data_IF_045192003014
#
_entry.id   IF_045192003014
#
_cell.length_a   1.000
_cell.length_b   1.000
_cell.length_c   1.000
_cell.angle_alpha   90.00
_cell.angle_beta   90.00
_cell.angle_gamma   90.00
#
_symmetry.space_group_name_H-M   'P 1'
#
loop_
_entity.id
_entity.type
_entity.pdbx_description
1 polymer ?
#
# COMPACT_ATOMS: atom_id res chain seq x y z
N UNK A 1 -9.08 -10.13 -2.60
CA UNK A 1 -8.32 -10.22 -1.29
C UNK A 1 -8.08 -8.83 -0.73
N UNK A 2 -7.71 -9.00 0.23
CA UNK A 2 -6.69 -7.28 0.85
C UNK A 2 -5.25 -7.75 1.89
N UNK A 3 -4.22 -7.22 1.59
CA UNK A 3 -2.95 -7.43 1.76
C UNK A 3 -2.66 -6.02 2.48
N UNK A 4 -2.58 -6.32 3.82
CA UNK A 4 -2.48 -5.04 4.62
C UNK A 4 -0.86 -5.21 4.98
N UNK A 5 0.09 -4.32 4.54
CA UNK A 5 1.90 -4.72 5.25
C UNK A 5 2.56 -3.46 5.11
N UNK A 6 3.40 -3.19 5.97
CA UNK A 6 4.77 -2.25 5.58
C UNK A 6 5.01 -1.82 4.17
N UNK A 7 5.12 -0.90 3.56
CA UNK A 7 5.58 -0.78 2.16
C UNK A 7 7.21 -0.93 2.14
N UNK A 8 8.10 -1.35 2.65
CA UNK A 8 9.32 -1.93 2.78
C UNK A 8 9.37 -3.60 2.68
N UNK A 9 8.33 -3.72 2.87
CA UNK A 9 8.45 -5.72 3.04
C UNK A 9 8.35 -5.86 1.61
N UNK A 10 7.41 -5.31 0.88
CA UNK A 10 7.31 -5.62 -0.77
C UNK A 10 8.33 -5.43 -1.92
N UNK A 11 9.32 -4.73 -1.81
CA UNK A 11 10.72 -4.97 -2.34
C UNK A 11 11.58 -5.57 -1.79
N UNK A 12 11.61 -6.36 -0.25
CA UNK A 12 12.89 -6.73 0.26
C UNK A 12 12.28 -8.40 -0.14
N UNK A 13 10.98 -8.75 -0.44
CA UNK A 13 11.07 -9.96 -0.76
C UNK A 13 10.54 -10.28 -2.70
N UNK A 14 11.07 -9.32 -2.96
CA UNK A 14 11.30 -9.01 -4.07
C UNK A 14 12.76 -9.37 -4.64
N UNK A 15 13.84 -9.14 -3.82
CA UNK A 15 15.07 -9.34 -3.46
C UNK A 15 15.40 -10.74 -4.15
N UNK A 16 16.61 -10.52 -5.43
CA UNK A 16 16.81 -11.98 -5.22
C UNK A 16 15.81 -13.49 -6.22
N UNK A 17 14.89 -13.18 -5.95
CA UNK A 17 13.58 -13.69 -6.98
C UNK A 17 13.78 -13.04 -8.55
N UNK A 18 13.49 -14.05 -9.52
CA UNK A 18 13.30 -14.00 -11.16
C UNK A 18 11.75 -12.91 -11.11
N UNK A 19 12.30 -12.46 -12.22
CA UNK A 19 10.94 -11.62 -12.22
C UNK A 19 9.04 -12.59 -12.43
N UNK A 20 8.34 -12.16 -11.95
CA UNK A 20 7.06 -13.42 -12.98
C UNK A 20 6.85 -13.47 -13.87
N UNK A 21 6.58 -14.60 -14.62
CA UNK A 21 6.26 -15.33 -15.73
C UNK A 21 5.21 -13.99 -16.22
N UNK A 22 4.27 -13.62 -16.24
CA UNK A 22 3.40 -12.79 -16.81
C UNK A 22 3.32 -11.25 -15.96
N UNK A 23 4.27 -10.35 -16.72
CA UNK A 23 4.09 -9.03 -15.88
C UNK A 23 3.36 -7.97 -16.73
N UNK A 24 3.20 -6.60 -16.75
CA UNK A 24 2.57 -5.85 -17.65
C UNK A 24 1.53 -6.20 -18.86
N UNK A 25 0.68 -7.25 -18.12
CA UNK A 25 -0.32 -7.84 -19.27
C UNK A 25 -2.24 -7.91 -18.71
N UNK A 26 -2.42 -6.78 -17.75
CA UNK A 26 -2.94 -6.32 -16.81
C UNK A 26 -4.23 -6.70 -17.71
N UNK A 27 -4.42 -6.17 -18.37
CA UNK A 27 -5.87 -5.82 -19.53
C UNK A 27 -6.16 -7.29 -19.95
N UNK A 28 -5.35 -7.65 -20.66
CA UNK A 28 -5.68 -9.50 -21.11
C UNK A 28 -6.08 -10.10 -20.00
N UNK A 29 -5.79 -10.11 -18.31
CA UNK A 29 -5.98 -11.11 -17.46
C UNK A 29 -7.10 -10.42 -16.12
N UNK A 30 -6.94 -9.16 -16.35
CA UNK A 30 -7.95 -8.74 -15.41
C UNK A 30 -9.41 -7.82 -15.69
N UNK A 31 -9.22 -7.54 -17.74
CA UNK A 31 -10.50 -7.17 -17.43
C UNK A 31 -11.46 -8.07 -17.99
N UNK A 32 -12.84 -7.86 -17.62
CA UNK A 32 -13.74 -8.65 -17.64
C UNK A 32 -13.96 -9.33 -19.41
N UNK A 33 -13.30 -8.65 -20.18
CA UNK A 33 -13.02 -8.97 -21.96
C UNK A 33 -11.87 -9.23 -22.36
N UNK A 34 -11.16 -9.35 -21.26
CA UNK A 34 -9.42 -9.55 -21.63
C UNK A 34 -9.55 -11.42 -21.97
N UNK A 35 -8.82 -11.22 -22.91
CA UNK A 35 -8.34 -12.66 -23.93
C UNK A 35 -7.83 -13.95 -22.76
N UNK A 36 -7.49 -13.28 -21.63
CA UNK A 36 -7.05 -14.61 -20.62
C UNK A 36 -7.91 -14.55 -19.52
N UNK A 37 -9.06 -13.38 -18.95
CA UNK A 37 -9.82 -13.57 -18.25
C UNK A 37 -10.02 -14.81 -17.17
N UNK A 38 -10.27 -15.79 -17.38
CA UNK A 38 -9.81 -16.59 -17.09
C UNK A 38 -9.07 -17.79 -16.52
N UNK A 39 -8.02 -17.12 -16.64
CA UNK A 39 -6.64 -17.70 -16.63
C UNK A 39 -5.86 -16.65 -15.29
N UNK A 40 -6.60 -15.84 -14.85
CA UNK A 40 -6.50 -14.99 -13.62
C UNK A 40 -6.08 -16.31 -12.03
N UNK A 41 -5.33 -15.61 -11.05
CA UNK A 41 -5.02 -16.52 -10.22
C UNK A 41 -6.16 -16.26 -8.84
N UNK A 42 -6.56 -14.50 -9.09
CA UNK A 42 -6.79 -13.68 -8.78
C UNK A 42 -8.09 -13.48 -8.99
N UNK A 43 -9.97 -12.71 -8.47
CA UNK A 43 -10.10 -11.83 -9.31
C UNK A 43 -9.73 -10.34 -8.66
N UNK A 44 -9.14 -10.01 -7.90
CA UNK A 44 -8.87 -8.52 -7.49
C UNK A 44 -7.71 -8.88 -6.10
N UNK A 45 -6.70 -8.61 -6.22
CA UNK A 45 -5.81 -8.30 -4.96
C UNK A 45 -5.40 -7.10 -4.43
N UNK A 46 -5.76 -6.61 -3.20
CA UNK A 46 -5.52 -5.13 -2.79
C UNK A 46 -4.48 -4.95 -2.37
N UNK A 47 -3.34 -4.41 -2.36
CA UNK A 47 -1.96 -4.49 -1.45
C UNK A 47 -2.15 -2.65 -0.89
N UNK A 48 -2.36 -2.70 0.02
CA UNK A 48 -2.41 -1.72 1.37
C UNK A 48 -1.11 -1.49 1.70
N UNK A 49 -0.16 -0.57 1.52
CA UNK A 49 1.16 -0.66 2.01
C UNK A 49 1.09 1.31 2.95
N UNK A 50 1.37 0.35 4.18
CA UNK A 50 1.39 2.09 5.43
C UNK A 50 3.58 1.99 5.37
N UNK A 51 3.34 3.35 5.45
CA UNK A 51 4.93 4.78 5.56
C UNK A 51 4.43 5.43 6.16
N UNK A 52 5.50 5.92 7.37
CA UNK A 52 5.92 7.18 8.34
C UNK A 52 6.87 7.85 7.54
N UNK A 53 7.00 8.92 6.55
CA UNK A 53 8.24 9.84 6.19
C UNK A 53 9.00 9.95 7.14
N UNK A 54 9.05 9.51 8.56
CA UNK A 54 9.94 9.96 9.57
C UNK A 54 10.44 8.31 9.62
N UNK A 55 10.23 7.38 9.08
CA UNK A 55 11.02 5.70 9.39
C UNK A 55 11.81 6.06 8.31
N UNK A 56 13.38 6.31 8.22
CA UNK A 56 13.94 6.20 7.49
C UNK A 56 14.52 5.41 6.41
N UNK A 57 13.47 3.77 6.74
CA UNK A 57 13.43 2.15 6.22
C UNK A 57 12.29 2.27 5.66
N UNK A 58 11.37 2.68 6.20
CA UNK A 58 10.23 2.91 5.00
C UNK A 58 9.57 3.81 3.72
N UNK A 59 9.64 3.42 2.47
CA UNK A 59 9.38 4.33 1.36
C UNK A 59 7.92 3.85 0.63
N UNK A 60 7.10 4.87 -0.09
CA UNK A 60 6.04 4.34 -1.03
C UNK A 60 6.25 3.43 -1.75
N UNK A 61 5.71 2.47 -2.00
CA UNK A 61 5.93 1.24 -3.08
C UNK A 61 5.70 2.10 -4.67
N UNK A 62 6.54 2.11 -5.40
CA UNK A 62 6.57 2.94 -6.81
C UNK A 62 5.47 2.43 -7.68
N UNK A 63 4.95 3.54 -8.28
CA UNK A 63 3.31 3.23 -9.28
C UNK A 63 3.91 2.13 -10.24
N UNK A 64 5.43 2.14 -11.04
CA UNK A 64 5.39 0.90 -11.61
C UNK A 64 5.44 -0.63 -10.74
N UNK A 65 5.71 -0.60 -9.78
CA UNK A 65 6.37 -2.23 -9.14
C UNK A 65 5.43 -3.14 -9.26
N UNK A 66 4.15 -2.51 -9.34
CA UNK A 66 2.87 -3.70 -9.77
C UNK A 66 3.45 -4.29 -11.44
N UNK A 67 3.57 -3.54 -12.00
CA UNK A 67 3.26 -3.88 -13.63
C UNK A 67 4.51 -5.04 -13.89
N UNK A 68 6.26 -4.73 -13.16
CA UNK A 68 7.46 -5.46 -13.69
C UNK A 68 7.14 -6.18 -12.28
N UNK A 69 6.83 -5.84 -10.93
CA UNK A 69 7.29 -7.21 -10.13
C UNK A 69 6.44 -8.22 -9.39
N UNK A 70 5.12 -7.99 -10.21
CA UNK A 70 3.77 -8.54 -9.45
C UNK A 70 3.38 -9.01 -10.54
N UNK A 71 2.76 -10.78 -10.59
CA UNK A 71 2.62 -11.72 -11.75
C UNK A 71 0.87 -10.42 -11.76
N UNK A 72 0.53 -10.47 -13.34
CA UNK A 72 -0.49 -9.72 -13.72
C UNK A 72 -1.63 -10.76 -13.83
N UNK A 73 -1.69 -11.84 -13.39
CA UNK A 73 -2.76 -13.16 -13.06
C UNK A 73 -3.24 -12.80 -11.91
N UNK A 74 -2.58 -11.96 -10.54
CA UNK A 74 -3.04 -11.61 -9.35
C UNK A 74 -3.56 -10.26 -9.31
N UNK A 75 -4.01 -9.26 -10.50
CA UNK A 75 -5.06 -8.61 -10.50
C UNK A 75 -4.88 -7.58 -9.80
N UNK A 76 -2.94 -6.76 -9.33
CA UNK A 76 -2.81 -6.41 -8.03
C UNK A 76 -3.21 -4.64 -8.44
N UNK A 77 -4.07 -3.96 -7.30
CA UNK A 77 -3.95 -2.37 -7.48
C UNK A 77 -3.08 -2.45 -6.04
N UNK A 78 -2.32 -1.38 -5.57
CA UNK A 78 -1.43 -0.94 -4.40
C UNK A 78 -1.91 0.41 -3.96
N UNK A 79 -2.28 0.72 -2.80
CA UNK A 79 -2.64 1.82 -2.25
C UNK A 79 -1.37 2.15 -0.84
N UNK A 80 -0.82 3.18 -1.37
CA UNK A 80 0.05 3.63 -0.89
C UNK A 80 -0.40 4.25 0.48
N UNK A 81 -0.47 4.15 2.12
CA UNK A 81 -1.02 4.85 3.11
C UNK A 81 0.08 5.52 4.09
N UNK A 82 0.09 7.06 3.48
CA UNK A 82 1.37 7.98 3.91
C UNK A 82 0.83 8.57 5.27
N UNK A 83 1.27 8.19 6.71
CA UNK A 83 0.94 8.87 7.99
C UNK A 83 1.93 8.32 8.78
N UNK A 84 1.97 9.82 9.78
CA UNK A 84 3.03 10.22 10.84
C UNK A 84 2.64 9.05 12.23
N UNK A 85 3.32 8.09 12.37
CA UNK A 85 2.94 7.31 13.58
C UNK A 85 3.37 7.75 14.57
N UNK A 86 4.59 8.25 14.14
CA UNK A 86 5.59 9.01 15.43
C UNK A 86 4.88 10.25 15.88
N UNK A 87 4.88 11.08 17.19
CA UNK A 87 4.75 12.33 17.26
C UNK A 87 5.65 13.30 16.51
N UNK A 88 5.02 14.23 15.95
CA UNK A 88 5.73 15.16 14.97
C UNK A 88 5.83 16.68 15.82
N UNK A 89 6.76 17.13 16.35
CA UNK A 89 6.79 18.18 16.83
C UNK A 89 7.66 19.41 16.01
N UNK A 90 6.86 20.38 15.96
CA UNK A 90 7.61 21.82 15.21
C UNK A 90 9.02 22.25 16.43
N UNK A 91 9.92 22.71 15.91
CA UNK A 91 10.96 23.49 16.47
C UNK A 91 11.46 24.09 15.70
N UNK A 92 11.45 25.36 15.72
CA UNK A 92 11.74 26.88 14.98
C UNK A 92 11.31 26.45 13.50
N UNK A 93 10.11 25.46 13.02
CA UNK A 93 10.38 25.89 11.50
C UNK A 93 10.60 24.16 10.75
N UNK A 94 10.98 23.20 12.20
CA UNK A 94 11.33 22.10 11.98
C UNK A 94 10.57 21.17 12.11
N UNK A 95 9.88 20.61 11.39
CA UNK A 95 9.30 19.14 11.98
C UNK A 95 10.13 17.97 12.09
N UNK A 96 10.32 17.50 13.61
CA UNK A 96 11.25 16.41 14.27
C UNK A 96 10.02 15.71 14.76
N UNK A 97 10.23 14.08 14.51
CA UNK A 97 9.63 12.86 15.19
C UNK A 97 11.12 11.66 15.28
N UNK A 98 10.90 11.27 16.38
CA UNK A 98 11.53 10.01 16.76
C UNK A 98 11.47 8.99 15.73
N UNK A 99 12.81 8.74 15.05
CA UNK A 99 12.68 7.52 13.71
C UNK A 99 12.55 6.38 14.63
N UNK A 100 12.75 6.13 15.89
CA UNK A 100 12.39 4.55 15.90
C UNK A 100 10.66 4.62 16.25
N UNK A 101 10.48 5.58 16.63
CA UNK A 101 8.92 5.66 17.05
C UNK A 101 8.24 5.48 15.53
N UNK A 102 8.69 6.03 14.63
CA UNK A 102 8.08 6.20 13.18
C UNK A 102 8.37 4.89 12.34
N UNK A 103 9.60 3.55 12.85
CA UNK A 103 9.65 2.14 12.31
C UNK A 103 8.68 1.76 13.08
N UNK A 104 8.28 1.63 14.69
CA UNK A 104 7.70 0.64 15.36
C UNK A 104 6.02 0.91 15.86
N UNK A 105 5.77 2.41 15.63
CA UNK A 105 4.60 2.92 16.31
C UNK A 105 3.13 2.45 15.60
N UNK A 106 3.23 1.76 14.09
CA UNK A 106 1.93 1.56 13.24
C UNK A 106 0.95 0.86 14.04
N UNK A 107 1.21 -0.86 15.53
CA UNK A 107 0.58 -1.11 15.77
C UNK A 107 -0.30 -0.98 17.03
N UNK A 108 0.37 0.51 17.20
CA UNK A 108 -0.56 1.35 18.48
C UNK A 108 -1.25 2.17 17.65
N UNK A 109 -1.21 2.91 16.33
CA UNK A 109 -1.83 3.80 15.46
C UNK A 109 -3.29 3.49 15.12
N UNK A 110 -4.16 3.97 16.19
CA UNK A 110 -5.71 4.24 15.91
C UNK A 110 -5.66 3.75 14.27
N UNK A 111 -5.05 4.77 13.38
CA UNK A 111 -5.63 4.88 11.99
C UNK A 111 -5.51 3.74 11.39
N UNK A 112 -4.23 2.88 11.70
CA UNK A 112 -3.48 1.62 11.17
C UNK A 112 -4.62 0.56 11.66
N UNK A 113 -4.84 1.03 12.57
CA UNK A 113 -5.70 -0.36 13.07
C UNK A 113 -7.42 -0.20 12.53
N UNK A 114 -7.68 0.98 12.70
CA UNK A 114 -9.06 0.89 11.69
C UNK A 114 -9.10 0.54 10.41
N UNK A 115 -7.95 1.07 9.83
CA UNK A 115 -7.57 0.84 8.20
C UNK A 115 -7.89 -1.27 7.77
N UNK A 116 -6.75 -1.61 8.55
CA UNK A 116 -6.91 -3.15 9.14
C UNK A 116 -8.21 -3.17 9.46
N UNK A 117 -9.14 -2.96 10.56
CA UNK A 117 -10.29 -3.62 10.76
C UNK A 117 -11.78 -3.51 9.96
N UNK A 118 -11.66 -2.18 9.80
CA UNK A 118 -12.88 -1.63 8.81
C UNK A 118 -12.42 -1.21 7.05
N UNK A 119 -11.33 -1.48 6.71
CA UNK A 119 -10.75 -1.55 5.38
C UNK A 119 -11.02 -0.34 4.51
N UNK A 120 -10.76 0.44 3.48
CA UNK A 120 -10.71 1.21 2.56
C UNK A 120 -11.79 2.14 2.25
N UNK A 121 -12.95 1.10 2.01
CA UNK A 121 -14.31 1.31 1.77
C UNK A 121 -14.80 2.35 2.06
N UNK A 122 -15.49 3.31 1.32
CA UNK A 122 -16.43 4.53 1.60
C UNK A 122 -17.63 3.93 2.75
N UNK A 123 -18.33 2.81 2.46
CA UNK A 123 -19.57 2.38 2.86
C UNK A 123 -19.53 2.30 4.47
N UNK A 124 -18.31 2.02 4.68
CA UNK A 124 -17.79 1.06 6.21
C UNK A 124 -16.55 1.66 6.87
N UNK A 125 -15.86 2.56 5.99
CA UNK A 125 -14.88 3.33 6.58
C UNK A 125 -15.12 4.16 8.20
N UNK A 126 -14.06 3.66 8.79
CA UNK A 126 -14.01 4.40 10.38
C UNK A 126 -14.10 5.98 10.23
N UNK A 127 -14.64 6.91 11.22
CA UNK A 127 -14.57 8.07 11.63
C UNK A 127 -13.21 8.26 11.52
N UNK A 128 -12.27 7.89 12.41
CA UNK A 128 -10.75 8.48 12.69
C UNK A 128 -10.44 8.67 10.84
N UNK A 129 -10.46 7.70 9.93
CA UNK A 129 -10.08 7.76 8.56
C UNK A 129 -10.74 9.10 7.70
N UNK A 130 -12.14 9.04 7.80
CA UNK A 130 -12.57 10.32 7.46
C UNK A 130 -12.18 11.41 7.59
N UNK A 131 -11.87 11.95 8.72
CA UNK A 131 -11.86 12.83 9.79
C UNK A 131 -10.34 13.57 9.14
N UNK A 132 -9.02 12.62 9.27
CA UNK A 132 -7.99 12.83 9.32
C UNK A 132 -6.76 12.19 8.13
N UNK A 133 -7.86 11.46 6.98
CA UNK A 133 -7.13 11.31 5.84
C UNK A 133 -7.57 11.79 4.96
N UNK A 134 -6.80 12.30 3.34
CA UNK A 134 -7.30 12.73 2.62
C UNK A 134 -6.70 11.30 1.18
N UNK A 135 -7.48 11.54 0.39
CA UNK A 135 -7.81 10.25 -0.43
C UNK A 135 -7.16 11.32 -2.07
N UNK A 136 -6.10 10.49 -2.75
CA UNK A 136 -5.65 10.70 -3.92
C UNK A 136 -5.45 9.59 -4.83
N UNK A 137 -6.49 9.86 -6.37
CA UNK A 137 -5.81 8.90 -6.92
C UNK A 137 -4.92 9.32 -8.04
N UNK A 138 -3.96 8.60 -8.31
CA UNK A 138 -3.23 8.45 -9.31
C UNK A 138 -3.81 8.29 -11.02
N UNK A 139 -3.93 9.34 -11.48
CA UNK A 139 -4.31 9.34 -12.79
C UNK A 139 -3.59 8.01 -13.40
N UNK A 140 -4.31 7.13 -14.72
CA UNK A 140 -3.45 6.24 -14.87
C UNK A 140 -3.86 6.51 -16.91
#
# INVERSE_FOLDING_TARGET
>A
MTIFMLSNQLPLLQLGRSLPEVVNEHEKYCASQGSHYSQRFANQTHIVAFSDPNDMLSYSIPEGFKDKYLDSRMCTTVSNVILNVANVVDVFGFDIANPIEAHLGYDHDDRVVALIAHGLSNQNMAPVIKERCNWTELAH
#
